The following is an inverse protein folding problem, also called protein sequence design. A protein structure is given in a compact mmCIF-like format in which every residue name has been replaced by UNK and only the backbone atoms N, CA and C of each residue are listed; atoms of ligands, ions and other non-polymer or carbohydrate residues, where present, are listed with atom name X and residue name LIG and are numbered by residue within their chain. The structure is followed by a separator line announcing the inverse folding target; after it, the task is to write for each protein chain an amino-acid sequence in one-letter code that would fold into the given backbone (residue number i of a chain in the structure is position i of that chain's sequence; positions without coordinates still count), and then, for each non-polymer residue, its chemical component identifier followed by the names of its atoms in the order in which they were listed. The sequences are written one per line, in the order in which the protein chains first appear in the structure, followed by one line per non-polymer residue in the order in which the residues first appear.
data_IF_049497789326
#
_entry.id   IF_049497789326
#
_cell.length_a   1.000
_cell.length_b   1.000
_cell.length_c   1.000
_cell.angle_alpha   90.00
_cell.angle_beta   90.00
_cell.angle_gamma   90.00
#
_symmetry.space_group_name_H-M   'P 1'
#
loop_
_entity.id
_entity.type
_entity.pdbx_description
1 polymer ?
#
# COMPACT_ATOMS: atom_id res chain seq x y z
N UNK A 1 11.59 41.05 -7.07
CA UNK A 1 11.74 40.62 -8.27
C UNK A 1 10.47 40.52 -8.96
N UNK A 2 10.45 41.32 -10.47
CA UNK A 2 8.95 41.04 -10.76
C UNK A 2 8.17 39.64 -11.54
N UNK A 3 7.69 39.00 -10.63
CA UNK A 3 7.32 37.30 -11.22
C UNK A 3 6.74 37.77 -12.84
N UNK A 4 7.52 37.23 -13.92
CA UNK A 4 7.18 37.75 -15.20
C UNK A 4 5.38 36.76 -15.20
N UNK A 5 4.58 37.40 -15.65
CA UNK A 5 3.50 36.18 -16.13
C UNK A 5 3.88 35.24 -17.03
N UNK A 6 3.61 33.97 -16.48
CA UNK A 6 4.23 33.29 -17.46
C UNK A 6 3.05 32.73 -18.32
N UNK A 7 3.77 32.70 -19.66
CA UNK A 7 2.68 32.56 -20.92
C UNK A 7 1.82 31.43 -20.88
N UNK A 8 1.96 30.40 -19.92
CA UNK A 8 0.81 29.18 -19.98
C UNK A 8 0.93 28.53 -18.74
N UNK A 9 0.03 27.79 -18.28
CA UNK A 9 -0.48 27.35 -17.37
C UNK A 9 -0.03 26.36 -16.44
N UNK A 10 1.25 25.85 -17.51
CA UNK A 10 1.67 24.78 -16.67
C UNK A 10 2.25 25.29 -15.41
N UNK A 11 2.91 24.68 -14.31
CA UNK A 11 3.61 24.66 -13.26
C UNK A 11 5.12 24.11 -13.70
N UNK A 12 6.12 25.12 -13.76
CA UNK A 12 7.06 24.66 -14.34
C UNK A 12 8.05 24.20 -12.87
N UNK A 13 8.37 22.93 -12.65
CA UNK A 13 8.75 22.62 -11.09
C UNK A 13 10.14 23.20 -11.60
N UNK A 14 10.69 23.57 -10.45
CA UNK A 14 12.46 24.13 -10.10
C UNK A 14 13.08 22.51 -9.84
N UNK A 15 14.32 23.02 -10.25
CA UNK A 15 15.56 21.28 -10.16
C UNK A 15 15.44 20.99 -9.07
N UNK A 16 14.86 19.66 -8.72
CA UNK A 16 14.59 19.14 -7.16
C UNK A 16 15.80 17.34 -7.34
N UNK A 17 16.35 17.51 -5.80
CA UNK A 17 17.46 16.48 -6.01
C UNK A 17 16.70 15.04 -5.89
N UNK A 18 15.56 15.46 -5.87
CA UNK A 18 14.32 14.32 -5.28
C UNK A 18 14.98 12.64 -5.85
N UNK A 19 14.34 12.86 -7.59
CA UNK A 19 14.70 11.92 -8.78
C UNK A 19 15.90 11.27 -8.76
N UNK A 20 17.00 11.91 -7.88
CA UNK A 20 18.04 11.35 -8.16
C UNK A 20 18.14 10.66 -6.78
N UNK A 21 17.99 11.60 -5.88
CA UNK A 21 17.94 10.45 -4.72
C UNK A 21 17.35 9.47 -4.37
N UNK A 22 16.22 9.09 -4.90
CA UNK A 22 15.11 8.03 -5.25
C UNK A 22 15.86 7.28 -6.04
N UNK A 23 16.25 7.55 -7.10
CA UNK A 23 17.08 6.59 -7.79
C UNK A 23 17.86 6.11 -7.03
N UNK A 24 18.84 6.47 -6.52
CA UNK A 24 19.65 5.76 -5.86
C UNK A 24 19.63 5.29 -4.64
N UNK A 25 18.54 5.55 -4.02
CA UNK A 25 18.02 4.69 -2.72
C UNK A 25 17.09 3.45 -3.77
N UNK A 26 16.29 3.39 -4.69
CA UNK A 26 16.09 2.34 -5.12
C UNK A 26 17.09 1.13 -5.50
N UNK A 27 18.17 1.52 -6.16
CA UNK A 27 19.63 0.88 -6.22
C UNK A 27 19.85 0.43 -5.20
N UNK A 28 20.40 1.29 -4.62
CA UNK A 28 21.04 0.69 -2.71
C UNK A 28 19.94 -0.39 -2.17
N UNK A 29 18.67 0.05 -2.34
CA UNK A 29 17.67 -1.07 -1.61
C UNK A 29 17.60 -2.80 -2.50
N UNK A 30 17.81 -2.65 -3.65
CA UNK A 30 17.46 -3.71 -4.82
C UNK A 30 18.90 -4.73 -4.62
N UNK A 31 20.11 -3.58 -4.57
CA UNK A 31 21.56 -4.28 -4.42
C UNK A 31 21.39 -5.31 -3.51
N UNK A 32 20.74 -4.41 -1.82
CA UNK A 32 20.86 -5.09 -0.62
C UNK A 32 19.81 -5.90 -0.19
N UNK A 33 18.86 -6.16 -0.93
CA UNK A 33 18.09 -7.41 -1.47
C UNK A 33 18.86 -8.35 -1.73
N UNK A 34 19.26 -8.16 -3.01
CA UNK A 34 20.29 -9.48 -3.82
C UNK A 34 20.82 -10.06 -2.68
N UNK A 35 22.09 -8.94 -1.62
CA UNK A 35 22.72 -9.59 -1.02
C UNK A 35 22.43 -10.41 0.28
N UNK A 36 21.00 -9.72 0.78
CA UNK A 36 20.45 -10.36 1.72
C UNK A 36 20.22 -11.65 1.24
N UNK A 37 19.66 -11.91 0.58
CA UNK A 37 19.02 -13.24 0.03
C UNK A 37 20.11 -14.40 -0.51
N UNK A 38 21.28 -13.76 -0.81
CA UNK A 38 22.15 -14.72 -1.26
C UNK A 38 23.04 -14.93 -0.01
N UNK A 39 22.89 -14.65 1.03
CA UNK A 39 23.69 -14.20 2.80
C UNK A 39 24.94 -14.06 2.13
N UNK A 40 24.99 -12.94 1.54
CA UNK A 40 26.31 -12.03 1.40
C UNK A 40 26.41 -11.01 2.42
N UNK A 41 27.85 -11.03 2.89
CA UNK A 41 28.31 -10.04 4.24
C UNK A 41 27.70 -8.52 4.24
N UNK A 42 27.85 -8.00 4.94
CA UNK A 42 26.79 -6.79 4.89
C UNK A 42 25.60 -6.71 4.28
N UNK A 43 24.92 -7.56 3.52
CA UNK A 43 23.90 -7.93 2.38
C UNK A 43 22.33 -6.91 3.75
N UNK A 44 22.36 -7.40 5.09
CA UNK A 44 21.54 -6.95 6.15
C UNK A 44 21.79 -5.26 5.88
N UNK A 45 22.90 -5.12 5.86
CA UNK A 45 23.18 -3.51 6.73
C UNK A 45 22.62 -2.72 5.07
N UNK A 46 23.39 -3.22 4.05
CA UNK A 46 23.21 -2.76 2.68
C UNK A 46 21.54 -2.71 2.76
N UNK A 47 20.76 -3.52 2.63
CA UNK A 47 19.21 -3.70 2.72
C UNK A 47 18.59 -2.76 3.61
N UNK A 48 18.77 -2.34 5.11
CA UNK A 48 18.65 -1.70 5.98
C UNK A 48 18.86 -0.02 5.28
N UNK A 49 20.38 -0.17 5.06
CA UNK A 49 20.31 1.28 4.73
C UNK A 49 19.22 1.97 3.46
N UNK A 50 19.13 1.12 2.22
CA UNK A 50 18.45 1.44 1.21
C UNK A 50 17.18 1.65 1.80
N UNK A 51 16.50 0.68 2.85
CA UNK A 51 15.25 0.99 3.25
C UNK A 51 15.01 2.44 4.06
N UNK A 52 16.23 3.12 4.86
CA UNK A 52 15.99 3.82 5.03
C UNK A 52 16.32 5.20 3.97
N UNK A 53 16.77 4.86 3.18
CA UNK A 53 17.07 6.16 1.80
C UNK A 53 16.02 6.20 1.42
N UNK A 54 15.56 5.42 0.99
CA UNK A 54 14.10 5.40 0.82
C UNK A 54 12.61 6.39 1.10
N UNK A 55 12.70 5.72 2.73
CA UNK A 55 11.98 6.80 3.30
C UNK A 55 12.37 7.73 3.55
N UNK A 56 13.79 8.13 3.94
CA UNK A 56 14.20 9.08 3.93
C UNK A 56 13.74 10.53 2.86
N UNK A 57 14.19 9.77 1.75
CA UNK A 57 13.33 10.41 0.37
C UNK A 57 12.06 11.02 0.26
N UNK A 58 11.16 9.88 0.76
CA UNK A 58 10.01 10.03 0.81
C UNK A 58 9.30 10.93 1.39
N UNK A 59 9.75 11.04 2.53
CA UNK A 59 9.54 12.20 3.52
C UNK A 59 10.21 13.60 3.11
N UNK A 60 11.12 13.65 2.53
CA UNK A 60 11.67 15.12 2.00
C UNK A 60 10.94 15.25 0.81
N UNK A 61 11.07 14.71 -0.12
CA UNK A 61 9.92 14.35 -1.28
C UNK A 61 8.64 15.42 -1.04
N UNK A 62 8.05 14.50 -0.22
CA UNK A 62 6.49 14.76 0.39
C UNK A 62 6.14 16.44 0.75
N UNK A 63 6.87 16.44 1.76
CA UNK A 63 7.58 17.49 2.67
C UNK A 63 7.48 19.09 1.65
N UNK A 64 8.16 19.03 0.24
CA UNK A 64 8.50 19.72 -0.54
C UNK A 64 7.21 20.28 -1.28
N UNK A 65 6.59 19.15 -1.98
CA UNK A 65 5.08 18.92 -2.26
C UNK A 65 3.95 19.79 -1.50
N UNK A 66 3.68 19.37 -0.29
CA UNK A 66 2.93 20.00 0.62
C UNK A 66 3.29 21.51 0.67
N UNK A 67 4.75 21.93 0.83
CA UNK A 67 4.77 23.47 1.18
C UNK A 67 4.54 24.10 -0.35
N UNK A 68 4.80 23.67 -1.17
CA UNK A 68 4.69 24.22 -3.03
C UNK A 68 2.87 24.48 -2.94
N UNK A 69 1.99 22.95 -2.36
CA UNK A 69 0.87 23.43 -2.73
C UNK A 69 0.20 24.72 -1.56
N UNK A 70 1.07 24.58 -0.29
CA UNK A 70 0.42 25.50 0.54
C UNK A 70 1.38 27.04 1.14
N UNK A 71 2.42 27.13 0.39
CA UNK A 71 3.16 28.53 -0.07
C UNK A 71 3.37 29.32 -1.12
N UNK A 72 3.49 28.22 -1.47
CA UNK A 72 3.74 28.68 -3.30
C UNK A 72 2.55 29.24 -4.08
N UNK A 73 1.24 28.09 -3.72
CA UNK A 73 -0.27 28.23 -4.72
C UNK A 73 0.30 27.87 -5.95
N UNK A 74 1.09 26.40 -6.26
CA UNK A 74 1.78 25.71 -7.34
C UNK A 74 0.41 25.04 -8.05
N UNK A 75 -0.22 24.45 -7.09
CA UNK A 75 -1.35 23.55 -7.58
C UNK A 75 -2.79 24.43 -8.36
N UNK A 76 -2.49 24.50 -9.07
CA UNK A 76 -3.50 24.76 -10.07
C UNK A 76 -4.12 24.08 -10.64
N UNK A 77 -5.43 23.90 -11.46
CA UNK A 77 -6.28 23.16 -11.86
C UNK A 77 -5.61 22.18 -13.24
N UNK A 78 -4.18 22.33 -13.81
CA UNK A 78 -3.84 21.25 -14.31
C UNK A 78 -2.85 20.46 -13.59
N UNK A 79 -2.31 20.97 -12.44
CA UNK A 79 -1.37 20.20 -11.53
C UNK A 79 -2.48 19.16 -10.93
N UNK A 80 -3.68 19.82 -10.06
CA UNK A 80 -5.19 18.97 -9.83
C UNK A 80 -5.08 18.02 -10.68
N UNK A 81 -5.87 18.08 -12.16
CA UNK A 81 -5.89 16.97 -12.81
C UNK A 81 -4.81 15.61 -13.49
N UNK A 82 -3.41 16.52 -13.02
CA UNK A 82 -2.34 15.91 -13.39
C UNK A 82 -1.98 14.11 -11.98
N UNK A 83 -2.87 15.11 -10.61
CA UNK A 83 -2.39 14.17 -9.39
C UNK A 83 -3.82 13.46 -9.73
N UNK A 84 -4.95 13.63 -10.13
CA UNK A 84 -5.49 12.80 -10.36
C UNK A 84 -5.44 11.32 -11.38
N UNK A 85 -5.15 12.23 -11.93
CA UNK A 85 -4.44 10.77 -13.33
C UNK A 85 -3.01 9.65 -12.80
N UNK A 86 -2.51 10.71 -11.88
CA UNK A 86 -1.21 9.90 -11.38
C UNK A 86 -1.98 8.73 -9.92
N UNK A 87 -3.10 9.53 -9.24
CA UNK A 87 -4.01 8.39 -8.61
C UNK A 87 -4.33 7.19 -9.40
N UNK A 88 -5.13 7.57 -10.62
CA UNK A 88 -5.25 6.70 -10.85
C UNK A 88 -4.13 5.44 -11.79
N UNK A 89 -4.05 5.97 -12.14
CA UNK A 89 -2.31 4.89 -12.67
C UNK A 89 -1.68 4.24 -11.44
N UNK A 90 -1.43 5.02 -10.44
CA UNK A 90 -0.93 4.38 -9.60
C UNK A 90 -1.88 3.13 -8.52
N UNK A 91 -3.40 3.17 -8.47
CA UNK A 91 -4.36 2.12 -8.21
C UNK A 91 -4.28 0.79 -9.24
N UNK A 92 -4.07 1.50 -10.81
CA UNK A 92 -4.16 0.17 -11.59
C UNK A 92 -2.91 -0.24 -11.86
N UNK A 93 -1.67 0.18 -11.37
CA UNK A 93 -0.20 -0.48 -11.09
C UNK A 93 -0.63 -1.52 -9.63
N UNK A 94 -1.43 -0.77 -8.72
CA UNK A 94 -1.45 -1.93 -7.56
C UNK A 94 -1.97 -3.05 -7.70
N UNK A 95 -3.41 -2.66 -8.44
CA UNK A 95 -4.25 -3.82 -9.11
C UNK A 95 -3.55 -4.92 -9.72
N UNK A 96 -2.56 -4.48 -10.79
CA UNK A 96 -1.64 -5.29 -11.43
C UNK A 96 -0.44 -6.22 -10.41
N UNK A 97 0.16 -5.39 -9.17
CA UNK A 97 1.04 -5.91 -8.45
C UNK A 97 0.18 -7.20 -7.88
N UNK A 98 -0.93 -7.09 -7.47
CA UNK A 98 -2.10 -7.88 -6.95
C UNK A 98 -2.23 -9.55 -7.98
N UNK A 99 -2.79 -8.57 -8.90
CA UNK A 99 -2.88 -9.98 -10.44
C UNK A 99 -2.10 -10.61 -10.41
N UNK A 100 -0.83 -10.44 -10.35
CA UNK A 100 0.77 -10.96 -10.31
C UNK A 100 0.46 -12.18 -9.56
N UNK A 101 0.34 -12.21 -7.64
CA UNK A 101 0.36 -13.02 -6.78
C UNK A 101 -0.74 -13.87 -7.00
N UNK A 102 -2.06 -13.14 -7.07
CA UNK A 102 -3.04 -14.30 -7.56
C UNK A 102 -2.72 -15.20 -8.87
N UNK A 103 -2.20 -14.48 -9.71
CA UNK A 103 -1.72 -15.53 -10.72
C UNK A 103 -1.19 -16.33 -10.46
N UNK A 104 0.38 -16.19 -9.77
CA UNK A 104 0.85 -17.04 -8.96
C UNK A 104 0.11 -18.23 -8.20
N UNK A 105 -0.72 -18.01 -7.50
CA UNK A 105 -1.50 -18.83 -6.88
C UNK A 105 -2.41 -20.18 -7.54
N UNK A 106 -3.07 -19.27 -8.52
CA UNK A 106 -4.23 -19.95 -9.70
C UNK A 106 -3.12 -20.95 -10.37
N UNK A 107 -2.38 -19.98 -10.71
CA UNK A 107 -1.70 -21.16 -11.41
C UNK A 107 -1.37 -22.42 -11.01
N UNK A 108 -0.59 -22.32 -9.84
CA UNK A 108 0.06 -23.05 -9.31
C UNK A 108 -1.48 -24.19 -8.70
N UNK A 109 -2.36 -23.97 -8.15
CA UNK A 109 -3.67 -24.24 -8.23
C UNK A 109 -4.40 -25.16 -9.25
N UNK A 110 -4.73 -24.64 -10.44
CA UNK A 110 -5.25 -25.15 -11.46
C UNK A 110 -4.17 -25.60 -12.20
N UNK A 111 -3.12 -25.85 -12.41
CA UNK A 111 -2.25 -26.26 -12.96
C UNK A 111 -1.45 -27.51 -11.89
N UNK A 112 -1.40 -28.01 -11.20
CA UNK A 112 -0.77 -28.90 -10.50
C UNK A 112 -0.07 -30.15 -11.03
N UNK A 113 -0.59 -30.53 -11.42
CA UNK A 113 -0.24 -31.58 -12.47
C UNK A 113 -0.03 -31.40 -13.69
N UNK A 114 0.39 -30.38 -14.01
CA UNK A 114 1.11 -30.15 -15.64
C UNK A 114 2.14 -30.36 -15.49
N UNK A 115 2.37 -31.53 -16.76
CA UNK A 115 3.73 -32.03 -17.13
C UNK A 115 5.18 -31.44 -17.40
N UNK A 116 4.91 -29.95 -17.61
CA UNK A 116 5.77 -29.03 -17.86
C UNK A 116 6.32 -28.77 -16.96
N UNK A 117 5.52 -28.75 -15.22
CA UNK A 117 5.96 -27.76 -14.24
C UNK A 117 6.74 -29.00 -13.81
N UNK A 118 8.05 -29.88 -14.30
CA UNK A 118 8.26 -31.31 -13.42
C UNK A 118 8.63 -30.88 -12.08
N UNK A 119 9.36 -29.74 -12.17
CA UNK A 119 9.96 -29.76 -10.28
C UNK A 119 8.28 -29.34 -9.70
N UNK A 120 7.41 -28.27 -10.06
CA UNK A 120 6.05 -28.69 -9.38
C UNK A 120 5.82 -29.30 -9.05
N UNK A 121 5.33 -30.35 -9.89
CA UNK A 121 4.90 -32.03 -9.49
C UNK A 121 5.48 -32.69 -8.71
N UNK A 122 6.90 -32.42 -9.02
CA UNK A 122 7.57 -33.68 -7.27
C UNK A 122 7.58 -32.90 -6.28
N UNK A 123 7.76 -31.68 -5.89
CA UNK A 123 7.37 -30.70 -5.14
C UNK A 123 6.28 -31.27 -4.13
N UNK A 124 5.22 -30.45 -5.40
CA UNK A 124 3.34 -30.54 -4.66
C UNK A 124 2.99 -32.10 -4.15
N UNK A 125 3.39 -33.10 -5.32
CA UNK A 125 2.97 -34.54 -5.34
C UNK A 125 1.95 -34.15 -6.59
N UNK A 126 1.79 -33.48 -7.35
CA UNK A 126 0.39 -32.93 -8.44
C UNK A 126 -0.85 -33.15 -7.97
N UNK A 127 -0.76 -32.53 -6.46
CA UNK A 127 -2.15 -32.24 -5.85
C UNK A 127 -2.44 -31.02 -5.41
N UNK A 128 -3.34 -30.25 -5.72
CA UNK A 128 -3.58 -29.09 -4.68
C UNK A 128 -4.66 -29.00 -3.23
N UNK A 129 -4.49 -28.56 -2.04
CA UNK A 129 -3.43 -28.02 -1.63
C UNK A 129 -2.15 -29.59 -1.28
N UNK A 130 -0.65 -28.80 -1.77
CA UNK A 130 0.01 -29.79 -1.67
C UNK A 130 0.20 -31.29 -0.46
N UNK A 131 0.54 -31.54 -0.51
CA UNK A 131 0.38 -32.90 0.54
C UNK A 131 1.32 -32.86 2.10
N UNK A 132 0.48 -32.35 3.28
CA UNK A 132 1.38 -32.43 4.81
C UNK A 132 1.15 -30.86 4.31
N UNK A 133 0.32 -30.00 3.67
CA UNK A 133 -0.01 -28.82 4.49
C UNK A 133 -1.24 -28.93 4.80
N UNK A 134 -1.66 -28.33 6.06
CA UNK A 134 -2.81 -28.26 6.41
C UNK A 134 -3.23 -26.59 6.46
N UNK A 135 -4.34 -25.96 5.38
CA UNK A 135 -4.34 -25.23 4.97
C UNK A 135 -5.87 -24.62 6.39
N UNK A 136 -5.23 -23.14 6.65
CA UNK A 136 -6.65 -22.26 7.23
C UNK A 136 -7.88 -22.92 7.10
N UNK A 137 -9.15 -22.53 7.53
CA UNK A 137 -10.20 -22.49 7.65
C UNK A 137 -11.25 -21.53 7.11
N UNK A 138 -11.50 -21.45 6.13
CA UNK A 138 -11.74 -20.15 5.38
C UNK A 138 -13.12 -19.28 6.07
N UNK A 139 -13.57 -20.51 6.37
CA UNK A 139 -14.95 -19.93 7.50
C UNK A 139 -14.89 -19.52 8.89
N UNK A 140 -13.32 -19.59 9.58
CA UNK A 140 -13.12 -18.82 11.21
C UNK A 140 -12.48 -17.62 10.63
N UNK A 141 -11.10 -17.38 10.85
CA UNK A 141 -10.62 -15.94 11.38
C UNK A 141 -10.41 -15.31 9.77
N UNK A 142 -10.26 -15.79 8.58
CA UNK A 142 -10.13 -15.65 7.12
C UNK A 142 -11.69 -14.76 6.98
N UNK A 143 -12.62 -15.18 7.48
CA UNK A 143 -14.05 -14.57 7.20
C UNK A 143 -14.08 -13.50 7.82
N UNK A 144 -13.90 -13.46 9.42
CA UNK A 144 -13.60 -12.74 10.19
C UNK A 144 -13.28 -11.35 9.92
N UNK A 145 -12.41 -11.68 9.34
CA UNK A 145 -11.06 -10.24 9.01
C UNK A 145 -12.10 -9.68 7.79
N UNK A 146 -12.75 -10.54 6.70
CA UNK A 146 -13.40 -10.29 5.69
C UNK A 146 -14.49 -9.11 5.84
N UNK A 147 -15.27 -9.35 7.09
CA UNK A 147 -16.27 -8.89 7.54
C UNK A 147 -15.94 -7.50 8.10
N UNK A 148 -14.67 -7.37 8.87
CA UNK A 148 -14.16 -6.40 9.80
C UNK A 148 -13.76 -5.09 8.56
N UNK A 149 -13.21 -5.63 7.40
CA UNK A 149 -12.81 -4.75 6.22
C UNK A 149 -14.30 -4.17 5.51
N UNK A 150 -14.91 -5.16 5.26
CA UNK A 150 -16.20 -4.86 4.41
C UNK A 150 -17.31 -3.71 5.61
N UNK A 151 -17.21 -4.11 6.74
CA UNK A 151 -17.75 -2.70 7.49
C UNK A 151 -16.87 -1.64 7.36
N UNK A 152 -15.48 -1.77 7.92
CA UNK A 152 -14.96 -0.31 7.67
C UNK A 152 -14.85 0.18 6.34
N UNK A 153 -14.90 -0.45 5.18
CA UNK A 153 -15.83 -0.20 4.15
C UNK A 153 -16.71 1.07 4.19
N UNK A 154 -17.64 0.29 4.51
CA UNK A 154 -19.40 1.00 4.98
C UNK A 154 -18.81 2.08 5.73
N UNK A 155 -18.10 2.37 6.84
CA UNK A 155 -18.13 3.14 7.83
C UNK A 155 -17.05 4.57 7.27
N UNK A 156 -16.25 4.09 6.03
CA UNK A 156 -15.87 4.68 5.35
C UNK A 156 -16.57 5.88 4.58
N UNK A 157 -17.41 4.91 3.85
CA UNK A 157 -18.67 5.80 2.78
C UNK A 157 -19.20 6.66 3.14
N UNK A 158 -19.36 6.23 4.72
CA UNK A 158 -20.44 6.65 5.91
C UNK A 158 -19.66 8.34 6.20
N UNK A 159 -18.31 8.31 6.68
CA UNK A 159 -17.18 9.31 6.87
C UNK A 159 -17.46 10.33 5.35
N UNK A 160 -17.30 9.90 4.38
CA UNK A 160 -16.87 10.36 3.35
C UNK A 160 -18.22 11.29 2.77
N UNK A 161 -19.23 10.89 3.10
CA UNK A 161 -20.75 11.46 2.65
C UNK A 161 -21.19 12.52 3.13
N UNK A 162 -20.80 12.51 4.83
CA UNK A 162 -20.99 13.38 5.78
C UNK A 162 -20.26 14.66 5.65
N UNK A 163 -19.30 14.03 4.86
CA UNK A 163 -17.73 15.42 4.54
C UNK A 163 -18.44 16.24 3.62
N UNK A 164 -18.82 15.48 2.38
CA UNK A 164 -19.77 16.09 1.19
C UNK A 164 -20.85 16.71 2.02
N UNK A 165 -21.58 16.73 3.12
CA UNK A 165 -22.81 17.42 3.43
C UNK A 165 -22.16 18.72 4.71
N UNK A 166 -20.83 18.73 5.03
CA UNK A 166 -20.15 19.60 5.78
C UNK A 166 -20.65 19.22 6.86
N UNK A 167 -21.01 17.67 7.73
CA UNK A 167 -21.74 17.43 8.90
C UNK A 167 -20.25 16.54 9.79
N UNK A 168 -19.23 17.75 10.05
CA UNK A 168 -18.12 17.18 10.67
C UNK A 168 -18.21 16.19 11.94
N UNK A 169 -18.99 16.19 12.71
CA UNK A 169 -19.54 15.27 13.88
C UNK A 169 -19.00 13.97 13.36
N UNK A 170 -20.51 13.57 12.42
CA UNK A 170 -20.52 12.56 11.61
C UNK A 170 -19.45 11.98 11.01
N UNK A 171 -18.53 12.49 10.28
CA UNK A 171 -17.06 12.41 9.35
C UNK A 171 -16.41 11.93 10.81
N UNK A 172 -16.09 12.64 11.78
CA UNK A 172 -15.35 12.23 12.60
C UNK A 172 -15.73 11.07 13.44
N UNK A 173 -16.79 10.23 13.53
CA UNK A 173 -16.98 9.09 14.08
C UNK A 173 -16.85 8.34 13.18
N UNK A 174 -17.12 8.43 11.97
CA UNK A 174 -16.96 7.73 10.58
C UNK A 174 -15.69 7.17 10.13
N UNK A 175 -14.31 8.36 10.89
CA UNK A 175 -13.29 7.75 10.18
C UNK A 175 -12.62 7.42 11.36
N UNK A 176 -13.03 7.62 12.73
CA UNK A 176 -12.82 6.49 14.17
C UNK A 176 -12.73 5.38 13.76
N UNK A 177 -14.21 5.55 13.43
CA UNK A 177 -14.65 3.84 13.11
C UNK A 177 -13.90 2.80 12.40
N UNK A 178 -13.79 3.65 11.43
CA UNK A 178 -13.00 3.14 9.42
C UNK A 178 -11.36 2.71 10.52
N UNK A 179 -10.97 3.41 11.07
CA UNK A 179 -9.36 3.09 12.00
C UNK A 179 -9.79 2.11 12.82
N UNK A 180 -10.21 2.26 14.16
CA UNK A 180 -10.42 0.70 14.85
C UNK A 180 -10.62 -0.33 14.28
N UNK A 181 -11.60 -0.41 13.32
CA UNK A 181 -11.30 -1.87 12.25
C UNK A 181 -10.27 -2.02 11.79
N UNK A 182 -9.44 -0.83 10.93
CA UNK A 182 -8.40 -1.36 10.57
C UNK A 182 -7.21 -1.78 11.09
N UNK A 183 -7.30 -1.39 12.32
CA UNK A 183 -6.72 -1.22 13.57
C UNK A 183 -6.78 -3.14 14.13
N UNK A 184 -8.26 -3.27 14.30
CA UNK A 184 -8.67 -4.69 14.54
C UNK A 184 -8.38 -5.73 13.85
N UNK A 185 -8.26 -5.58 12.06
CA UNK A 185 -7.94 -6.50 10.91
C UNK A 185 -6.47 -6.43 11.24
N UNK A 186 -5.78 -5.85 11.52
CA UNK A 186 -4.27 -6.02 11.73
C UNK A 186 -3.83 -6.73 13.31
N UNK A 187 -4.51 -6.74 13.93
CA UNK A 187 -4.16 -7.54 15.12
C UNK A 187 -4.81 -9.46 14.38
N UNK A 188 -6.43 -9.11 14.18
CA UNK A 188 -6.52 -10.69 13.97
C UNK A 188 -5.23 -10.86 13.12
N UNK A 189 -5.12 -10.55 11.76
CA UNK A 189 -4.43 -11.09 11.16
C UNK A 189 -2.92 -10.85 11.51
N UNK A 190 -2.30 -10.83 12.19
CA UNK A 190 -1.18 -11.39 13.34
C UNK A 190 -1.14 -12.21 13.94
N UNK A 191 -2.53 -12.54 14.35
CA UNK A 191 -2.89 -13.85 15.24
C UNK A 191 -3.09 -14.78 14.69
N UNK A 192 -3.26 -14.68 13.55
CA UNK A 192 -4.07 -16.15 12.47
C UNK A 192 -2.79 -16.07 12.25
N UNK A 193 -1.78 -15.35 11.18
CA UNK A 193 0.42 -15.78 11.01
C UNK A 193 0.50 -16.23 12.53
N UNK A 194 0.64 -16.04 13.80
CA UNK A 194 1.42 -16.64 14.74
C UNK A 194 0.88 -18.48 14.80
N UNK A 195 -0.69 -18.46 14.32
CA UNK A 195 -0.60 -19.68 14.58
C UNK A 195 -1.20 -20.58 13.03
N UNK A 196 -0.67 -20.03 11.86
CA UNK A 196 -0.17 -20.57 10.97
C UNK A 196 0.75 -22.26 11.10
N UNK A 197 -0.05 -22.42 10.46
CA UNK A 197 1.52 -24.24 10.82
C UNK A 197 1.69 -24.91 9.54
N UNK A 198 2.29 -23.84 8.72
CA UNK A 198 2.95 -23.78 7.43
C UNK A 198 3.82 -21.90 7.57
N UNK A 199 5.10 -22.91 7.14
CA UNK A 199 6.17 -21.00 7.45
C UNK A 199 6.38 -20.23 5.84
N UNK A 200 6.90 -19.36 5.90
CA UNK A 200 7.13 -18.43 4.89
C UNK A 200 8.31 -19.92 3.95
N UNK A 201 8.23 -19.74 2.94
CA UNK A 201 9.51 -20.46 1.95
C UNK A 201 9.07 -22.07 2.05
N UNK A 202 8.11 -22.56 2.73
CA UNK A 202 7.71 -23.97 3.07
C UNK A 202 7.52 -24.57 1.46
N UNK A 203 7.26 -23.94 0.64
CA UNK A 203 6.48 -24.34 -0.57
C UNK A 203 5.95 -23.39 -1.30
N UNK A 204 5.02 -23.47 -2.70
CA UNK A 204 4.69 -22.68 -3.23
C UNK A 204 3.35 -22.28 -2.38
N UNK A 205 2.08 -23.13 -2.04
CA UNK A 205 1.21 -22.54 -1.60
C UNK A 205 1.42 -21.31 -0.29
N UNK A 206 2.53 -21.88 0.64
CA UNK A 206 2.87 -20.91 1.74
C UNK A 206 3.59 -19.58 1.19
N UNK A 207 3.98 -20.12 0.25
CA UNK A 207 5.17 -18.66 -0.29
C UNK A 207 3.86 -17.64 -1.30
N UNK A 208 3.54 -18.29 -2.37
CA UNK A 208 1.99 -17.50 -2.68
C UNK A 208 1.34 -17.11 -1.82
N UNK A 209 0.94 -17.34 -0.67
CA UNK A 209 -0.26 -17.50 0.53
C UNK A 209 0.15 -16.09 0.81
N UNK A 210 1.69 -16.38 1.80
CA UNK A 210 2.20 -14.94 2.65
C UNK A 210 2.47 -13.88 1.14
N UNK A 211 2.54 -13.89 0.58
CA UNK A 211 3.07 -13.21 -0.66
C UNK A 211 1.74 -12.40 -0.52
N UNK A 212 0.37 -12.79 -0.89
CA UNK A 212 -0.29 -11.44 -1.24
C UNK A 212 -1.45 -11.73 0.03
N UNK A 213 -1.35 -12.16 1.13
CA UNK A 213 -1.85 -11.94 2.32
C UNK A 213 -0.95 -10.78 3.07
N UNK A 214 0.19 -10.95 2.62
CA UNK A 214 1.23 -10.20 3.81
C UNK A 214 1.56 -8.54 3.00
N UNK A 215 1.56 -8.54 1.96
CA UNK A 215 1.33 -7.57 0.78
C UNK A 215 0.61 -6.48 1.32
N UNK A 216 -1.20 -7.70 1.02
CA UNK A 216 -2.36 -6.84 1.68
C UNK A 216 -2.59 -6.53 3.15
N UNK A 217 -2.26 -7.20 4.19
CA UNK A 217 -1.57 -6.58 5.37
C UNK A 217 -0.66 -5.35 5.60
N UNK A 218 -0.33 -5.25 4.95
CA UNK A 218 1.11 -4.18 4.58
C UNK A 218 0.43 -2.80 4.43
N UNK A 219 -0.80 -3.05 3.12
CA UNK A 219 -1.65 -2.03 2.46
C UNK A 219 -2.52 -1.39 3.31
N UNK A 220 -2.99 -2.27 4.19
CA UNK A 220 -4.32 -1.67 5.35
C UNK A 220 -3.73 -1.08 6.02
N UNK A 221 -2.01 -1.89 7.39
CA UNK A 221 -1.64 -0.92 7.88
C UNK A 221 -1.59 0.17 7.14
N UNK A 222 -0.83 0.33 5.89
CA UNK A 222 -0.31 2.02 5.48
C UNK A 222 -1.84 2.94 5.11
N UNK A 223 -2.78 2.19 4.54
CA UNK A 223 -3.90 2.80 5.04
C UNK A 223 -4.54 3.55 6.11
N UNK A 224 -4.53 2.26 6.82
CA UNK A 224 -4.86 2.67 8.34
C UNK A 224 -4.24 3.94 8.73
N UNK A 225 -2.64 4.19 9.11
CA UNK A 225 -1.74 5.38 9.54
C UNK A 225 -2.22 6.40 8.17
N UNK A 226 -2.59 6.16 7.09
CA UNK A 226 -3.29 7.21 6.12
C UNK A 226 -4.09 8.16 7.02
N UNK A 227 -4.99 7.18 7.18
CA UNK A 227 -6.53 7.86 7.88
C UNK A 227 -6.50 8.01 9.15
N UNK A 228 -5.30 7.97 9.96
CA UNK A 228 -4.81 8.77 11.19
C UNK A 228 -4.82 10.03 11.12
N UNK A 229 -3.45 10.18 10.31
CA UNK A 229 -3.32 11.60 9.78
C UNK A 229 -3.88 12.27 9.32
N UNK A 230 -5.05 11.55 8.20
CA UNK A 230 -5.76 12.76 7.55
C UNK A 230 -6.74 13.41 8.47
N UNK A 231 -7.42 12.40 9.59
CA UNK A 231 -8.10 12.41 10.93
C UNK A 231 -7.47 13.81 11.55
N UNK A 232 -6.40 13.20 12.34
CA UNK A 232 -5.70 14.41 13.04
C UNK A 232 -6.24 15.44 12.43
N UNK A 233 -5.02 16.11 10.98
CA UNK A 233 -5.26 17.25 10.11
C UNK A 233 -6.14 17.60 10.37
N UNK A 234 -7.61 17.30 9.56
CA UNK A 234 -8.93 17.55 9.81
C UNK A 234 -9.40 18.03 10.87
N UNK A 235 -8.99 17.60 12.12
CA UNK A 235 -9.79 18.15 13.49
C UNK A 235 -8.54 19.13 14.42
N UNK A 236 -7.68 19.59 13.74
CA UNK A 236 -6.79 20.34 14.27
C UNK A 236 -6.22 21.33 13.43
N UNK A 237 -6.27 21.22 11.61
CA UNK A 237 -6.12 22.39 10.67
C UNK A 237 -7.27 22.42 10.20
N UNK A 238 -7.94 23.01 10.14
CA UNK A 238 -9.44 23.92 9.23
C UNK A 238 -8.74 24.29 7.80
N UNK A 239 -7.83 24.02 7.18
CA UNK A 239 -6.81 23.79 5.84
C UNK A 239 -8.10 23.05 4.82
N UNK A 240 -8.65 24.25 4.03
CA UNK A 240 -9.29 23.70 2.73
C UNK A 240 -8.27 22.59 2.08
N UNK A 241 -7.31 22.75 1.74
CA UNK A 241 -6.21 22.31 0.89
C UNK A 241 -6.22 20.62 0.98
N UNK A 242 -6.40 19.73 2.23
CA UNK A 242 -6.66 18.88 2.57
C UNK A 242 -8.19 17.98 1.87
N UNK A 243 -8.94 19.07 1.91
CA UNK A 243 -10.38 18.37 0.89
C UNK A 243 -10.24 18.37 0.08
N UNK A 244 -9.46 18.99 -1.36
CA UNK A 244 -8.92 17.95 -1.92
C UNK A 244 -8.51 16.75 -2.71
N UNK A 245 -7.51 16.93 -1.75
CA UNK A 245 -6.78 15.31 -1.98
C UNK A 245 -7.67 14.47 -1.47
N UNK A 246 -8.46 14.14 -0.50
CA UNK A 246 -9.22 13.52 0.35
C UNK A 246 -10.57 13.30 -0.56
N UNK A 247 -11.30 14.33 -1.10
CA UNK A 247 -12.50 14.34 -1.73
C UNK A 247 -12.07 13.68 -3.29
N UNK A 248 -11.31 13.87 -3.84
CA UNK A 248 -10.74 13.02 -4.86
C UNK A 248 -9.46 12.09 -4.95
N UNK A 249 -9.19 11.86 -4.03
CA UNK A 249 -8.05 10.63 -4.12
C UNK A 249 -8.72 9.30 -3.92
N UNK A 250 -9.95 9.32 -3.23
CA UNK A 250 -10.68 8.21 -2.81
C UNK A 250 -12.25 7.77 -3.36
N UNK A 251 -12.60 8.50 -4.72
CA UNK A 251 -13.13 8.34 -5.46
C UNK A 251 -13.06 7.68 -6.63
#
# INVERSE_FOLDING_TARGET
MSKSKQAHPYHLVEPSPWPLAGAVSGLVIAVGAIMFMHKINFGTWVFGLGGFLVIATMFGWWRDIIREAQHEGAHNPIVVIGLRYGMALFIASEVMFFVAWFWAFFDASIFANEAIQYSRVTFTGGEWPPKGVEVFDPFHLPLLNTVILLTSGTTCTWAHHALIEGNRRSMIWGLIATIALGILFSFVQAYEYSHAKFAFGDGIYSSTFFMATGFHGFHVLVGTIFLIVVSVSYTHLTLPTLFWVWVWGVG
#
